data_IF_256440662775
#
_entry.id   IF_256440662775
#
_cell.length_a   1.000
_cell.length_b   1.000
_cell.length_c   1.000
_cell.angle_alpha   90.00
_cell.angle_beta   90.00
_cell.angle_gamma   90.00
#
_symmetry.space_group_name_H-M   'P 1'
#
loop_
_entity.id
_entity.type
_entity.pdbx_description
1 polymer ?
#
# COMPACT_ATOMS: atom_id res chain seq x y z
N UNK A 1 -31.13 15.97 -43.53
CA UNK A 1 -32.36 15.99 -42.42
C UNK A 1 -31.77 14.97 -41.10
N UNK A 2 -31.25 15.47 -40.39
CA UNK A 2 -31.38 14.72 -38.91
C UNK A 2 -31.93 15.14 -37.73
N UNK A 3 -32.68 14.56 -37.02
CA UNK A 3 -33.86 15.26 -36.16
C UNK A 3 -33.14 15.43 -34.75
N UNK A 4 -33.99 16.69 -34.62
CA UNK A 4 -34.05 17.25 -33.08
C UNK A 4 -34.53 16.83 -32.12
N UNK A 5 -34.46 17.17 -31.04
CA UNK A 5 -34.68 16.63 -30.04
C UNK A 5 -34.19 17.07 -28.12
N UNK A 6 -34.44 18.24 -27.91
CA UNK A 6 -34.73 18.48 -26.74
C UNK A 6 -34.23 17.81 -25.42
N UNK A 7 -33.05 19.30 -24.59
CA UNK A 7 -33.48 19.73 -23.35
C UNK A 7 -33.48 18.82 -22.34
N UNK A 8 -32.10 18.31 -20.86
CA UNK A 8 -32.71 19.04 -19.82
C UNK A 8 -31.64 19.50 -19.18
N UNK A 9 -31.51 20.92 -18.27
CA UNK A 9 -31.38 21.03 -17.12
C UNK A 9 -31.45 20.91 -16.42
N UNK A 10 -30.87 19.77 -15.20
CA UNK A 10 -31.23 20.09 -14.20
C UNK A 10 -30.26 19.82 -12.94
N UNK A 11 -30.68 20.86 -12.13
CA UNK A 11 -29.51 21.34 -10.97
C UNK A 11 -30.29 20.23 -9.71
N UNK A 12 -29.62 19.26 -9.25
CA UNK A 12 -30.03 18.75 -8.11
C UNK A 12 -28.98 18.48 -7.32
N UNK A 13 -28.61 19.53 -6.26
CA UNK A 13 -27.28 19.58 -6.07
C UNK A 13 -27.30 18.38 -4.51
N UNK A 14 -26.44 17.22 -4.54
CA UNK A 14 -25.93 16.15 -3.50
C UNK A 14 -25.20 16.61 -2.74
N UNK A 15 -24.79 17.36 -1.73
CA UNK A 15 -23.90 17.64 -1.22
C UNK A 15 -24.06 16.01 0.22
N UNK A 16 -22.90 15.82 0.48
CA UNK A 16 -22.97 14.42 1.22
C UNK A 16 -22.13 13.65 0.74
N UNK A 17 -21.04 12.95 1.07
CA UNK A 17 -19.96 13.25 2.34
C UNK A 17 -18.99 12.46 1.65
N UNK A 18 -17.96 13.57 1.24
CA UNK A 18 -16.49 13.90 1.25
C UNK A 18 -15.84 13.54 2.46
N UNK A 19 -16.28 12.80 3.40
CA UNK A 19 -15.11 12.58 4.87
C UNK A 19 -15.22 11.74 5.04
N UNK A 20 -13.92 10.49 5.09
CA UNK A 20 -13.09 9.86 5.52
C UNK A 20 -12.13 9.32 4.52
N UNK A 21 -10.57 9.72 4.75
CA UNK A 21 -9.48 8.97 4.57
C UNK A 21 -8.54 10.03 5.01
N UNK A 22 -8.88 10.42 6.40
CA UNK A 22 -7.35 11.56 7.15
C UNK A 22 -6.54 10.42 6.67
N UNK A 23 -5.53 10.84 6.26
CA UNK A 23 -4.06 10.91 6.04
C UNK A 23 -3.44 10.33 7.75
N UNK A 24 -3.77 9.47 8.33
CA UNK A 24 -2.87 8.73 9.24
C UNK A 24 -1.88 8.31 8.89
N UNK A 25 -1.11 8.73 8.12
CA UNK A 25 0.49 8.63 7.17
C UNK A 25 1.10 9.14 8.81
N UNK A 26 0.99 7.80 9.61
CA UNK A 26 2.16 7.89 10.78
C UNK A 26 3.54 8.43 9.83
N UNK A 27 3.72 9.51 10.95
CA UNK A 27 5.13 10.13 10.77
C UNK A 27 6.42 9.33 10.15
N UNK A 28 6.83 8.95 8.96
CA UNK A 28 7.72 8.40 7.86
C UNK A 28 9.13 8.20 9.13
N UNK A 29 8.80 7.40 9.54
CA UNK A 29 10.78 6.72 10.88
C UNK A 29 11.92 6.90 9.63
N UNK A 30 12.86 7.24 9.82
CA UNK A 30 14.02 6.99 8.77
C UNK A 30 14.98 6.08 10.30
N UNK A 31 15.10 4.83 9.47
CA UNK A 31 15.94 4.01 10.23
C UNK A 31 17.55 3.73 9.42
N UNK A 32 18.38 3.48 9.97
CA UNK A 32 19.77 3.30 10.00
C UNK A 32 20.52 2.47 10.73
N UNK A 33 20.99 1.52 9.63
CA UNK A 33 21.50 0.43 10.25
C UNK A 33 22.84 -0.41 9.60
N UNK A 34 23.67 -1.42 10.17
CA UNK A 34 24.56 -2.06 9.81
C UNK A 34 24.60 -3.14 9.35
N UNK A 35 24.75 -3.54 8.50
CA UNK A 35 24.83 -5.62 8.33
C UNK A 35 25.58 -5.77 6.88
N UNK A 36 25.66 -6.86 7.00
CA UNK A 36 26.64 -7.60 5.72
C UNK A 36 26.27 -7.58 4.54
N UNK A 37 25.05 -7.25 4.58
CA UNK A 37 24.08 -8.10 3.21
C UNK A 37 22.60 -7.16 3.63
N UNK A 38 21.80 -6.82 1.97
CA UNK A 38 20.85 -6.73 2.08
C UNK A 38 20.33 -7.04 0.95
N UNK A 39 19.18 -7.89 1.24
CA UNK A 39 17.75 -8.24 0.04
C UNK A 39 16.71 -7.72 0.29
N UNK A 40 15.78 -7.20 -0.79
CA UNK A 40 14.54 -7.11 -0.93
C UNK A 40 13.77 -8.31 -1.48
N UNK A 41 12.71 -8.41 -0.49
CA UNK A 41 11.65 -9.60 -1.07
C UNK A 41 10.40 -9.53 -1.03
N UNK A 42 9.53 -9.56 -1.79
CA UNK A 42 7.71 -9.63 -1.51
C UNK A 42 7.94 -10.29 -0.48
N UNK A 43 6.84 -10.41 0.30
CA UNK A 43 6.08 -11.50 1.43
C UNK A 43 5.23 -12.36 0.49
N UNK A 44 5.31 -13.26 0.76
CA UNK A 44 4.33 -14.53 0.23
C UNK A 44 3.57 -14.91 1.17
N UNK A 45 1.93 -15.15 0.76
CA UNK A 45 0.96 -15.75 1.34
C UNK A 45 1.18 -17.39 1.89
N UNK A 46 1.61 -17.40 3.36
CA UNK A 46 1.19 -18.94 3.75
C UNK A 46 0.66 -18.64 4.94
N UNK A 47 -0.84 -19.69 4.48
CA UNK A 47 -1.86 -19.90 5.88
C UNK A 47 -2.46 -18.13 5.88
N UNK A 48 -2.53 -18.80 7.19
CA UNK A 48 -3.27 -16.86 8.18
C UNK A 48 -1.70 -15.92 8.60
N UNK A 49 -0.53 -16.39 7.22
CA UNK A 49 0.91 -15.68 8.03
C UNK A 49 1.23 -15.42 6.66
N UNK A 50 2.31 -14.44 6.62
CA UNK A 50 3.23 -13.97 5.74
C UNK A 50 4.88 -15.00 5.54
N UNK A 51 5.08 -15.24 4.74
CA UNK A 51 6.71 -15.49 4.50
C UNK A 51 7.87 -15.31 4.08
N UNK A 52 8.66 -14.88 4.29
CA UNK A 52 9.80 -14.04 3.30
C UNK A 52 10.92 -15.58 3.42
N UNK A 53 11.46 -15.89 2.13
CA UNK A 53 12.22 -17.19 2.39
C UNK A 53 13.62 -16.26 1.79
N UNK A 54 15.05 -16.77 3.02
CA UNK A 54 15.90 -16.04 2.79
C UNK A 54 16.83 -17.43 1.99
N UNK A 55 18.36 -16.90 1.84
CA UNK A 55 19.23 -17.52 1.06
C UNK A 55 19.93 -18.95 1.89
N UNK A 56 20.31 -19.91 2.15
CA UNK A 56 20.07 -20.90 3.00
C UNK A 56 21.21 -20.54 3.63
N UNK A 57 22.16 -20.01 3.28
CA UNK A 57 23.64 -19.68 3.95
C UNK A 57 23.14 -18.34 5.24
N UNK A 58 21.86 -18.03 5.29
CA UNK A 58 21.92 -16.62 6.08
C UNK A 58 21.01 -17.94 7.59
N UNK A 59 20.84 -19.66 7.13
CA UNK A 59 20.22 -20.19 8.52
C UNK A 59 21.52 -19.96 9.57
N UNK A 60 20.60 -19.97 10.70
CA UNK A 60 21.56 -19.64 11.68
C UNK A 60 22.29 -18.41 12.33
N UNK A 61 22.01 -16.96 11.13
CA UNK A 61 22.12 -15.59 11.14
C UNK A 61 21.13 -14.97 11.66
N UNK A 62 21.78 -13.64 12.41
CA UNK A 62 20.91 -12.52 12.81
C UNK A 62 20.12 -11.65 11.83
N UNK A 63 19.20 -11.79 11.90
CA UNK A 63 18.36 -10.95 10.53
C UNK A 63 17.04 -9.91 10.88
N UNK A 64 17.19 -8.81 10.73
CA UNK A 64 16.30 -7.63 10.64
C UNK A 64 15.30 -7.36 9.51
N UNK A 65 14.02 -7.07 9.77
CA UNK A 65 13.36 -6.98 8.62
C UNK A 65 12.43 -5.92 9.00
N UNK A 66 12.56 -4.91 7.80
CA UNK A 66 11.60 -3.75 7.90
C UNK A 66 10.79 -3.64 6.80
N UNK A 67 9.35 -3.43 7.28
CA UNK A 67 7.85 -2.96 6.27
C UNK A 67 8.46 -1.69 5.53
N UNK A 68 8.17 -1.28 4.50
CA UNK A 68 8.36 -0.63 3.58
C UNK A 68 7.83 0.28 3.09
N UNK A 69 6.35 -0.67 3.15
CA UNK A 69 5.07 -0.14 2.27
C UNK A 69 4.00 -0.04 2.81
#
# INVERSE_FOLDING_TARGET
MVKNQQAAITGAKKQGNDKKAENNAAPKAKFEVYGEEMIEKEVRQSGNSGRVYLPPEWVGKNVKIIRID
#
